data_IF_170528254139
#
_entry.id   IF_170528254139
#
_cell.length_a   1.000
_cell.length_b   1.000
_cell.length_c   1.000
_cell.angle_alpha   90.00
_cell.angle_beta   90.00
_cell.angle_gamma   90.00
#
_symmetry.space_group_name_H-M   'P 1'
#
loop_
_entity.id
_entity.type
_entity.pdbx_description
1 polymer ?
#
# COMPACT_ATOMS: atom_id res chain seq x y z
N UNK A 1 -8.47 21.94 -38.87
CA UNK A 1 -7.64 20.81 -39.13
C UNK A 1 -7.62 19.66 -37.56
N UNK A 2 -8.22 18.58 -37.68
CA UNK A 2 -8.46 17.64 -36.32
C UNK A 2 -7.14 16.85 -36.40
N UNK A 3 -6.63 16.98 -35.31
CA UNK A 3 -5.90 16.08 -34.39
C UNK A 3 -6.18 14.73 -34.15
N UNK A 4 -6.37 14.10 -34.31
CA UNK A 4 -6.66 12.47 -33.92
C UNK A 4 -6.14 11.61 -32.46
N UNK A 5 -7.07 12.00 -31.52
CA UNK A 5 -6.94 11.34 -30.46
C UNK A 5 -7.14 9.57 -30.66
N UNK A 6 -5.62 9.28 -30.30
CA UNK A 6 -5.64 8.01 -30.37
C UNK A 6 -5.14 6.77 -28.59
N UNK A 7 -7.14 6.50 -28.66
CA UNK A 7 -7.09 5.77 -27.55
C UNK A 7 -6.54 4.32 -27.90
N UNK A 8 -5.80 3.57 -26.86
CA UNK A 8 -5.14 2.92 -26.53
C UNK A 8 -6.32 2.08 -25.47
N UNK A 9 -7.25 0.84 -26.35
CA UNK A 9 -7.82 -0.40 -24.86
C UNK A 9 -7.28 -1.32 -24.06
N UNK A 10 -7.35 -1.36 -22.76
CA UNK A 10 -6.81 -1.88 -21.96
C UNK A 10 -7.91 -2.47 -21.58
N UNK A 11 -7.75 -3.93 -22.18
CA UNK A 11 -8.61 -5.93 -21.87
C UNK A 11 -8.38 -6.22 -20.85
N UNK A 12 -9.56 -6.03 -19.78
CA UNK A 12 -9.80 -6.84 -18.84
C UNK A 12 -10.73 -8.27 -18.89
N UNK A 13 -10.35 -9.16 -19.09
CA UNK A 13 -10.97 -10.81 -18.92
C UNK A 13 -11.36 -10.90 -17.63
N UNK A 14 -12.45 -11.17 -17.04
CA UNK A 14 -13.22 -11.44 -15.80
C UNK A 14 -12.74 -12.29 -14.92
N UNK A 15 -12.99 -12.23 -13.98
CA UNK A 15 -13.29 -13.43 -12.82
C UNK A 15 -13.91 -12.97 -12.09
N UNK A 16 -14.97 -13.91 -11.53
CA UNK A 16 -16.46 -14.00 -10.63
C UNK A 16 -15.97 -14.58 -9.49
N UNK A 17 -16.07 -14.56 -8.00
CA UNK A 17 -15.44 -15.18 -7.31
C UNK A 17 -17.12 -16.12 -6.81
N UNK A 18 -16.69 -17.18 -6.65
CA UNK A 18 -17.74 -18.49 -5.89
C UNK A 18 -17.08 -18.37 -4.24
N UNK A 19 -18.40 -18.30 -3.56
CA UNK A 19 -18.72 -18.52 -1.93
C UNK A 19 -18.53 -19.68 -1.81
N UNK A 20 -18.42 -20.71 -1.05
CA UNK A 20 -18.81 -21.55 -0.53
C UNK A 20 -17.98 -21.63 1.44
N UNK A 21 -19.42 -22.95 2.12
CA UNK A 21 -19.92 -22.51 3.15
C UNK A 21 -19.20 -23.00 4.11
N UNK A 22 -18.52 -22.39 5.57
CA UNK A 22 -18.16 -23.34 6.92
C UNK A 22 -19.74 -24.24 7.53
N UNK A 23 -18.83 -25.15 7.89
CA UNK A 23 -19.49 -25.92 8.94
C UNK A 23 -19.20 -26.40 10.17
N UNK A 24 -19.31 -25.61 11.07
CA UNK A 24 -18.77 -26.33 12.65
C UNK A 24 -19.29 -27.36 13.06
N UNK A 25 -18.69 -28.40 13.81
CA UNK A 25 -19.55 -29.45 15.13
C UNK A 25 -18.24 -29.97 15.93
N UNK A 26 -18.19 -30.35 17.58
CA UNK A 26 -17.18 -29.75 18.01
C UNK A 26 -16.47 -30.70 18.87
N UNK A 27 -15.56 -30.21 19.82
CA UNK A 27 -14.44 -30.78 20.76
C UNK A 27 -14.86 -32.17 21.49
N UNK A 28 -13.47 -32.67 21.60
CA UNK A 28 -13.30 -33.21 22.86
C UNK A 28 -11.78 -33.38 23.43
N UNK A 29 -11.45 -33.24 24.89
CA UNK A 29 -10.31 -33.21 25.14
C UNK A 29 -9.51 -34.62 25.89
N UNK A 30 -8.11 -34.19 25.86
CA UNK A 30 -7.08 -34.44 26.66
C UNK A 30 -5.85 -34.15 26.87
N UNK A 31 -5.19 -33.88 27.95
CA UNK A 31 -4.39 -34.32 28.80
C UNK A 31 -3.26 -34.20 27.89
N UNK A 32 -1.94 -33.12 28.28
CA UNK A 32 -0.34 -33.61 29.07
C UNK A 32 0.81 -32.91 27.69
N UNK A 33 1.46 -32.36 29.36
CA UNK A 33 3.17 -31.85 28.76
C UNK A 33 3.52 -30.88 27.97
N UNK A 34 4.27 -30.00 28.80
CA UNK A 34 5.17 -29.12 28.59
C UNK A 34 5.91 -29.39 28.01
N UNK A 35 6.22 -28.95 26.41
CA UNK A 35 7.55 -28.68 25.72
C UNK A 35 7.75 -27.95 24.74
N UNK A 36 8.40 -26.68 24.16
CA UNK A 36 8.25 -26.06 23.23
C UNK A 36 7.38 -26.35 21.71
N UNK A 37 7.29 -24.95 21.93
CA UNK A 37 6.09 -24.06 21.11
C UNK A 37 6.44 -24.09 19.69
N UNK A 38 6.03 -25.28 18.63
CA UNK A 38 6.01 -25.49 17.40
C UNK A 38 4.94 -24.70 16.52
N UNK A 39 5.47 -23.94 16.01
CA UNK A 39 4.37 -22.95 15.43
C UNK A 39 4.58 -23.98 13.69
N UNK A 40 2.81 -24.44 13.83
CA UNK A 40 2.64 -25.27 12.82
C UNK A 40 0.97 -24.54 12.43
N UNK A 41 0.99 -24.30 11.10
CA UNK A 41 -0.62 -24.15 10.59
C UNK A 41 -1.12 -22.70 11.31
N UNK A 42 -0.37 -21.94 10.01
CA UNK A 42 -1.47 -20.51 10.03
C UNK A 42 -2.38 -20.48 8.67
N UNK A 43 -3.49 -21.27 8.82
CA UNK A 43 -5.13 -20.31 8.28
C UNK A 43 -5.01 -19.10 8.43
N UNK A 44 -5.82 -18.45 7.36
CA UNK A 44 -6.31 -17.17 7.01
C UNK A 44 -6.57 -16.06 8.59
N UNK A 45 -6.69 -16.30 9.66
CA UNK A 45 -7.45 -15.60 10.65
C UNK A 45 -6.83 -15.23 11.50
N UNK A 46 -5.22 -15.63 11.37
CA UNK A 46 -4.10 -15.04 12.36
C UNK A 46 -4.07 -13.66 11.65
N UNK A 47 -4.51 -12.61 12.22
CA UNK A 47 -4.03 -11.29 12.55
C UNK A 47 -3.61 -11.22 13.79
N UNK A 48 -1.82 -11.00 14.03
CA UNK A 48 -1.86 -11.26 15.57
C UNK A 48 -2.20 -10.00 16.38
N UNK A 49 -2.88 -10.77 16.85
CA UNK A 49 -3.61 -10.37 17.84
C UNK A 49 -2.69 -9.40 19.43
N UNK A 50 -2.18 -8.64 18.91
CA UNK A 50 -1.71 -7.72 20.20
C UNK A 50 -1.77 -8.65 21.20
N UNK A 51 -1.47 -8.67 21.99
CA UNK A 51 -1.56 -9.07 23.85
C UNK A 51 -2.35 -8.26 24.86
N UNK A 52 -3.39 -8.17 25.15
CA UNK A 52 -4.31 -7.26 25.67
C UNK A 52 -3.32 -6.22 26.92
N UNK A 53 -2.46 -5.70 26.59
CA UNK A 53 -1.72 -4.75 27.84
C UNK A 53 -0.86 -4.03 26.92
N UNK A 54 -0.98 -3.43 26.02
CA UNK A 54 -0.43 -2.92 25.16
C UNK A 54 -0.04 -1.64 25.29
N UNK A 55 -0.22 -1.07 26.65
CA UNK A 55 0.06 0.81 26.65
C UNK A 55 1.26 0.62 27.06
N UNK A 56 2.13 0.11 27.38
CA UNK A 56 3.77 0.66 28.06
C UNK A 56 4.71 0.47 27.27
N UNK A 57 4.62 -0.12 25.58
CA UNK A 57 5.95 -0.48 25.03
C UNK A 57 6.24 1.16 24.38
N UNK A 58 7.46 1.72 24.11
CA UNK A 58 8.09 2.53 23.41
C UNK A 58 7.64 2.50 21.90
N UNK A 59 7.34 3.77 20.98
CA UNK A 59 6.82 3.19 19.80
C UNK A 59 8.16 3.26 18.85
N UNK A 60 8.93 3.54 19.35
CA UNK A 60 10.45 2.77 19.20
C UNK A 60 10.30 0.99 18.61
N UNK A 61 10.22 0.38 19.93
CA UNK A 61 10.09 -0.82 20.69
C UNK A 61 8.91 -1.28 18.89
N UNK A 62 8.11 -0.91 19.24
CA UNK A 62 6.17 -1.28 18.61
C UNK A 62 6.87 -1.22 16.76
N UNK A 63 7.55 -0.25 16.41
CA UNK A 63 7.97 -0.27 15.13
C UNK A 63 9.06 -1.56 14.54
N UNK A 64 9.99 -1.35 15.33
CA UNK A 64 10.61 -2.88 15.31
C UNK A 64 10.57 -3.85 15.05
N UNK A 65 9.18 -4.37 15.60
CA UNK A 65 8.65 -5.56 15.87
C UNK A 65 7.92 -5.83 14.65
N UNK A 66 6.76 -4.72 14.26
CA UNK A 66 6.38 -4.61 13.19
C UNK A 66 7.37 -5.07 12.00
N UNK A 67 8.72 -4.34 11.89
CA UNK A 67 8.84 -4.64 10.91
C UNK A 67 10.20 -5.88 11.34
N UNK A 68 10.15 -6.56 11.97
CA UNK A 68 10.46 -7.62 12.09
C UNK A 68 9.34 -8.85 11.72
N UNK A 69 8.32 -8.55 12.13
CA UNK A 69 7.52 -9.63 11.36
C UNK A 69 7.28 -9.33 10.68
N UNK A 70 7.30 -8.26 9.39
CA UNK A 70 7.18 -8.30 8.02
C UNK A 70 7.85 -9.06 7.64
N UNK A 71 9.82 -8.81 7.86
CA UNK A 71 10.59 -9.50 7.14
C UNK A 71 10.60 -11.06 7.16
N UNK A 72 9.93 -11.56 8.35
CA UNK A 72 9.40 -13.01 8.72
C UNK A 72 8.31 -13.55 7.70
N UNK A 73 7.52 -12.58 7.85
CA UNK A 73 6.21 -12.97 7.05
C UNK A 73 6.71 -12.90 5.45
N UNK A 74 7.80 -12.03 5.11
CA UNK A 74 8.17 -12.32 3.59
C UNK A 74 9.18 -13.53 3.47
N UNK A 75 10.00 -14.05 4.61
CA UNK A 75 11.24 -15.25 4.34
C UNK A 75 9.88 -16.28 3.93
N UNK A 76 8.78 -16.29 4.78
CA UNK A 76 7.76 -17.76 4.76
C UNK A 76 7.09 -17.36 3.47
N UNK A 77 6.36 -16.60 2.86
CA UNK A 77 6.01 -16.26 1.72
C UNK A 77 6.42 -17.39 0.48
N UNK A 78 7.63 -17.92 0.12
CA UNK A 78 8.06 -17.99 -0.92
C UNK A 78 7.92 -17.40 -2.10
N UNK A 79 7.54 -16.41 -1.85
CA UNK A 79 6.99 -15.37 -3.31
C UNK A 79 7.80 -14.39 -3.61
N UNK A 80 7.78 -15.02 -5.13
CA UNK A 80 8.80 -14.00 -6.18
C UNK A 80 8.57 -12.84 -6.01
N UNK A 81 9.29 -11.88 -5.43
CA UNK A 81 8.71 -10.29 -5.75
C UNK A 81 9.59 -10.16 -7.01
N UNK A 82 8.65 -8.68 -7.48
CA UNK A 82 9.30 -8.29 -8.41
C UNK A 82 10.36 -7.33 -7.81
N UNK A 83 11.80 -7.28 -8.98
CA UNK A 83 12.93 -6.69 -8.49
C UNK A 83 12.96 -4.99 -8.67
N UNK A 84 12.23 -4.62 -9.22
CA UNK A 84 12.02 -3.46 -9.44
C UNK A 84 10.53 -2.68 -9.91
N UNK A 85 10.15 -1.50 -9.49
CA UNK A 85 8.78 -0.81 -10.04
C UNK A 85 9.28 0.44 -9.92
N UNK A 86 9.07 0.39 -11.46
CA UNK A 86 9.46 2.17 -12.13
C UNK A 86 8.50 2.60 -12.56
N UNK A 87 8.15 4.06 -12.04
CA UNK A 87 7.03 5.19 -11.99
C UNK A 87 7.40 6.08 -12.89
N UNK A 88 7.25 6.19 -14.14
CA UNK A 88 7.50 7.55 -14.68
C UNK A 88 6.26 8.51 -15.12
N UNK A 89 6.64 9.92 -14.48
CA UNK A 89 6.19 11.23 -14.49
C UNK A 89 6.20 12.30 -14.95
N UNK A 90 5.40 13.00 -15.40
CA UNK A 90 6.00 15.14 -15.60
C UNK A 90 5.30 15.49 -14.53
N UNK A 91 6.60 16.03 -14.02
CA UNK A 91 6.79 16.63 -12.57
C UNK A 91 5.31 17.68 -12.26
N UNK A 92 4.53 18.39 -13.63
CA UNK A 92 3.86 19.40 -13.05
C UNK A 92 2.34 18.17 -13.33
N UNK A 93 2.54 16.97 -13.76
CA UNK A 93 1.34 15.88 -13.45
C UNK A 93 1.45 14.71 -12.68
N UNK A 94 2.39 14.86 -11.92
CA UNK A 94 3.06 13.73 -10.84
C UNK A 94 1.92 13.02 -10.44
N UNK A 95 1.09 13.98 -9.25
CA UNK A 95 -0.10 13.65 -8.71
C UNK A 95 -0.99 12.54 -9.61
N UNK A 96 -2.08 12.97 -10.40
CA UNK A 96 -2.40 12.56 -11.26
C UNK A 96 -2.27 11.43 -11.97
N UNK A 97 -0.99 10.83 -12.03
CA UNK A 97 -0.37 10.21 -13.40
C UNK A 97 0.38 9.32 -12.00
N UNK A 98 0.38 9.59 -11.12
CA UNK A 98 1.22 8.50 -9.70
C UNK A 98 -0.62 7.83 -9.44
N UNK A 99 -1.46 8.60 -8.99
CA UNK A 99 -2.51 8.00 -8.25
C UNK A 99 -3.25 7.19 -9.78
N UNK A 100 -3.05 7.60 -10.66
CA UNK A 100 -3.68 6.69 -11.99
C UNK A 100 -2.76 5.23 -11.98
N UNK A 101 -1.37 5.26 -12.12
CA UNK A 101 -0.53 4.04 -12.19
C UNK A 101 -0.76 3.19 -10.72
N UNK A 102 -0.32 3.88 -9.31
CA UNK A 102 -0.80 3.58 -8.01
C UNK A 102 -2.05 2.49 -8.32
N UNK A 103 -3.23 2.83 -9.09
CA UNK A 103 -4.56 2.73 -8.71
C UNK A 103 -4.54 1.49 -9.80
N UNK A 104 -3.74 1.19 -11.17
CA UNK A 104 -4.11 0.37 -11.87
C UNK A 104 -2.52 -1.00 -11.62
N UNK A 105 -1.87 -0.44 -10.98
CA UNK A 105 -0.99 -1.34 -10.19
C UNK A 105 -1.09 -2.82 -9.82
N UNK A 106 -0.65 -3.57 -10.32
CA UNK A 106 -1.30 -5.05 -9.04
C UNK A 106 -0.25 -5.02 -7.44
N UNK A 107 -1.03 -5.39 -6.64
CA UNK A 107 -0.14 -5.36 -5.77
C UNK A 107 0.69 -6.24 -5.27
N UNK A 108 1.35 -7.23 -6.00
CA UNK A 108 2.62 -7.75 -5.80
C UNK A 108 3.81 -7.04 -6.51
N UNK A 109 2.99 -5.93 -7.33
CA UNK A 109 4.56 -4.83 -7.86
C UNK A 109 4.80 -3.84 -7.26
N UNK A 110 3.67 -3.76 -6.45
CA UNK A 110 3.79 -2.52 -5.38
C UNK A 110 4.74 -2.74 -4.29
N UNK A 111 5.00 -3.92 -4.19
CA UNK A 111 5.90 -4.27 -2.92
C UNK A 111 7.11 -4.76 -3.56
N UNK A 112 7.54 -4.11 -4.90
CA UNK A 112 8.88 -4.50 -5.34
C UNK A 112 9.94 -4.36 -4.50
N UNK A 113 10.70 -4.86 -4.53
CA UNK A 113 11.88 -4.38 -3.51
C UNK A 113 12.62 -3.35 -3.80
N UNK A 114 12.93 -2.53 -5.04
CA UNK A 114 13.16 -1.30 -5.43
C UNK A 114 12.30 -0.56 -6.04
N UNK A 115 12.18 0.74 -6.04
CA UNK A 115 11.33 1.86 -6.72
C UNK A 115 12.18 2.49 -6.98
N UNK A 116 11.79 2.72 -8.38
CA UNK A 116 12.72 3.96 -9.23
C UNK A 116 11.52 5.21 -9.25
N UNK A 117 11.31 6.49 -9.70
CA UNK A 117 11.06 7.30 -9.81
C UNK A 117 11.72 7.90 -10.96
N UNK A 118 10.91 8.27 -12.19
CA UNK A 118 11.43 9.32 -13.24
C UNK A 118 10.95 10.00 -13.11
N UNK A 119 11.15 11.54 -13.17
CA UNK A 119 10.42 12.80 -13.77
C UNK A 119 11.01 12.89 -15.78
N UNK A 120 9.70 13.24 -16.32
CA UNK A 120 10.24 12.84 -17.47
C UNK A 120 10.84 14.46 -18.00
N UNK A 121 12.30 14.09 -18.57
CA UNK A 121 13.15 15.51 -19.38
C UNK A 121 14.18 15.67 -18.41
N UNK A 122 13.92 15.23 -16.89
CA UNK A 122 15.00 15.49 -15.26
C UNK A 122 16.15 13.62 -16.05
N UNK A 123 17.75 14.37 -15.61
CA UNK A 123 18.64 13.45 -15.78
C UNK A 123 18.45 13.06 -14.08
N UNK A 124 17.91 11.92 -13.82
CA UNK A 124 18.36 11.36 -12.51
C UNK A 124 19.46 10.66 -12.30
N UNK A 125 20.22 11.89 -11.55
CA UNK A 125 21.42 11.30 -10.87
C UNK A 125 21.29 10.39 -9.47
N UNK A 126 20.69 10.38 -8.84
CA UNK A 126 20.45 9.46 -7.64
C UNK A 126 18.88 8.73 -7.84
N UNK A 127 19.10 7.72 -7.73
CA UNK A 127 17.76 6.66 -7.98
C UNK A 127 17.04 7.12 -6.28
N UNK A 128 17.71 6.84 -5.10
CA UNK A 128 17.27 6.68 -4.14
C UNK A 128 16.91 8.40 -3.82
N UNK A 129 17.38 9.14 -4.01
CA UNK A 129 17.18 11.21 -4.13
C UNK A 129 15.63 10.97 -4.51
N UNK A 130 16.15 10.17 -5.94
CA UNK A 130 14.64 10.46 -6.74
C UNK A 130 13.24 9.94 -6.15
N UNK A 131 13.34 8.74 -5.65
CA UNK A 131 12.10 8.12 -4.74
C UNK A 131 11.87 9.11 -3.92
N UNK A 132 12.49 9.58 -2.88
CA UNK A 132 12.22 10.49 -1.98
C UNK A 132 11.71 11.64 -2.26
N UNK A 133 11.96 12.28 -3.33
CA UNK A 133 11.56 13.49 -3.65
C UNK A 133 10.59 13.43 -4.83
N UNK A 134 9.80 12.16 -5.13
CA UNK A 134 8.53 11.44 -5.60
C UNK A 134 7.52 11.65 -4.50
N UNK A 135 7.89 10.62 -3.46
CA UNK A 135 7.12 10.66 -2.21
C UNK A 135 6.99 12.00 -1.60
N UNK A 136 7.64 12.91 -1.33
CA UNK A 136 7.57 14.31 -1.12
C UNK A 136 7.14 15.59 -1.91
N UNK A 137 6.83 15.03 -3.03
CA UNK A 137 6.26 16.07 -3.88
C UNK A 137 4.92 15.82 -4.33
N UNK A 138 4.45 14.38 -3.96
CA UNK A 138 3.21 13.75 -3.96
C UNK A 138 2.50 14.23 -2.80
N UNK A 139 3.16 13.95 -1.41
CA UNK A 139 2.70 14.33 0.11
C UNK A 139 1.96 15.90 -0.69
N UNK A 140 3.33 16.97 -0.74
CA UNK A 140 2.85 18.23 -0.89
C UNK A 140 1.88 18.55 -1.45
N UNK A 141 1.70 17.85 -2.88
CA UNK A 141 0.78 18.22 -3.61
C UNK A 141 -1.15 17.86 -3.56
N UNK A 142 -0.68 16.55 -2.66
CA UNK A 142 -1.97 15.88 -1.83
C UNK A 142 -2.99 17.20 -0.82
N UNK A 143 -1.32 18.14 0.16
CA UNK A 143 -1.72 19.05 0.82
C UNK A 143 -2.62 19.99 0.16
N UNK A 144 -1.43 20.52 -0.82
CA UNK A 144 -2.21 21.91 -2.01
C UNK A 144 -3.93 21.67 -2.36
N UNK A 145 -3.97 19.96 -2.66
CA UNK A 145 -4.97 20.06 -3.69
C UNK A 145 -6.03 19.86 -2.59
N UNK A 146 -5.45 19.51 -0.98
CA UNK A 146 -6.68 19.71 -0.64
C UNK A 146 -7.11 21.04 0.43
N UNK A 147 -6.47 21.88 0.16
CA UNK A 147 -6.28 23.46 0.84
C UNK A 147 -7.02 24.43 -0.05
N UNK A 148 -6.96 24.14 -1.88
CA UNK A 148 -7.36 24.79 -2.42
C UNK A 148 -9.06 24.07 -2.93
N UNK A 149 -9.48 23.07 -2.12
CA UNK A 149 -10.91 22.41 -2.18
C UNK A 149 -11.24 21.83 -3.17
N UNK A 150 -10.47 21.47 -4.26
CA UNK A 150 -10.28 20.47 -5.38
C UNK A 150 -9.88 19.34 -5.75
N UNK A 151 -9.39 18.41 -4.07
CA UNK A 151 -8.61 17.13 -3.84
C UNK A 151 -9.56 16.22 -3.32
N UNK A 152 -8.74 15.19 -3.29
CA UNK A 152 -9.61 14.02 -2.84
C UNK A 152 -9.47 14.23 -1.22
N UNK A 153 -9.01 15.02 -0.46
CA UNK A 153 -8.75 15.06 0.76
C UNK A 153 -9.89 16.42 1.24
N UNK A 154 -10.26 16.27 2.58
CA UNK A 154 -10.23 18.32 3.06
C UNK A 154 -9.37 18.30 4.11
N UNK A 155 -9.17 19.71 4.39
CA UNK A 155 -8.63 20.33 5.55
C UNK A 155 -9.72 20.26 6.57
N UNK A 156 -9.45 19.21 7.89
CA UNK A 156 -9.94 20.10 9.51
C UNK A 156 -9.77 20.90 9.99
N UNK A 157 -10.65 21.58 10.74
CA UNK A 157 -10.11 22.40 11.75
C UNK A 157 -9.05 22.54 12.54
N UNK A 158 -8.20 21.63 12.78
CA UNK A 158 -7.00 21.19 13.70
C UNK A 158 -5.87 21.13 12.61
N UNK A 159 -6.26 21.00 11.25
CA UNK A 159 -5.22 20.94 9.79
C UNK A 159 -4.76 19.73 9.80
N UNK A 160 -5.79 18.80 10.10
CA UNK A 160 -5.42 17.22 9.26
C UNK A 160 -6.15 17.43 8.56
N UNK A 161 -5.77 16.09 7.82
CA UNK A 161 -6.06 15.86 6.37
C UNK A 161 -7.37 14.42 6.71
N UNK A 162 -8.72 14.41 6.45
CA UNK A 162 -9.55 13.64 5.77
C UNK A 162 -9.98 13.36 5.01
N UNK A 163 -10.46 11.94 4.18
CA UNK A 163 -11.00 12.22 3.17
C UNK A 163 -12.63 12.57 2.93
N UNK A 164 -12.31 12.97 1.94
CA UNK A 164 -13.89 14.30 1.09
C UNK A 164 -15.05 13.26 1.28
N UNK A 165 -15.85 13.79 2.26
CA UNK A 165 -17.18 13.17 1.99
C UNK A 165 -17.68 13.17 0.61
N UNK A 166 -18.65 12.47 0.25
CA UNK A 166 -18.99 11.76 -1.24
C UNK A 166 -18.26 12.26 -2.46
N UNK A 167 -16.86 11.80 -1.91
CA UNK A 167 -16.21 12.23 -3.28
C UNK A 167 -16.22 11.20 -3.93
N UNK A 168 -16.58 11.17 -5.49
CA UNK A 168 -17.28 9.82 -6.96
C UNK A 168 -15.90 9.30 -7.07
N UNK A 169 -14.34 10.13 -6.96
CA UNK A 169 -13.35 9.61 -7.12
C UNK A 169 -12.73 8.46 -6.08
N UNK A 170 -13.48 7.58 -6.02
CA UNK A 170 -13.03 6.25 -5.32
C UNK A 170 -11.95 5.58 -5.63
N UNK A 171 -11.94 5.74 -6.71
CA UNK A 171 -10.11 4.85 -6.76
C UNK A 171 -9.27 5.64 -6.56
N UNK A 172 -9.36 6.88 -6.68
CA UNK A 172 -7.92 7.52 -6.15
C UNK A 172 -7.70 7.52 -4.73
N UNK A 173 -8.90 7.46 -3.89
CA UNK A 173 -8.55 7.41 -2.87
C UNK A 173 -7.86 5.85 -2.34
N UNK A 174 -8.28 5.14 -3.10
CA UNK A 174 -7.33 3.81 -2.88
C UNK A 174 -6.08 3.04 -3.36
N UNK A 175 -5.98 4.58 -4.43
CA UNK A 175 -4.67 4.38 -4.96
C UNK A 175 -3.51 5.71 -3.78
N UNK A 176 -4.09 6.64 -2.92
CA UNK A 176 -3.65 7.09 -2.00
C UNK A 176 -3.48 6.03 -0.73
N UNK A 177 -4.33 5.18 -0.36
CA UNK A 177 -3.72 4.40 0.62
C UNK A 177 -2.93 3.65 0.19
N UNK A 178 -2.80 3.30 -1.29
CA UNK A 178 -1.67 2.45 -1.56
C UNK A 178 -0.24 3.58 -1.82
N UNK A 179 -0.38 4.53 -2.13
CA UNK A 179 0.81 5.32 -1.86
C UNK A 179 1.31 5.45 -0.22
N UNK A 180 0.54 5.93 0.82
CA UNK A 180 0.88 5.27 1.98
C UNK A 180 1.45 4.36 2.44
N UNK A 181 1.00 3.47 1.79
CA UNK A 181 1.50 1.79 2.09
C UNK A 181 2.43 1.48 1.36
N UNK A 182 2.91 2.12 0.75
CA UNK A 182 3.90 2.02 -0.44
C UNK A 182 5.20 2.94 0.62
N UNK A 183 4.78 3.75 1.48
CA UNK A 183 5.91 4.78 1.98
C UNK A 183 6.01 4.63 3.05
N UNK A 184 5.20 3.67 4.04
CA UNK A 184 5.46 2.77 5.30
C UNK A 184 6.10 1.61 4.81
N UNK A 185 6.20 0.65 3.24
CA UNK A 185 6.97 -0.45 3.41
C UNK A 185 8.18 -0.25 3.04
N UNK A 186 8.57 0.54 1.96
CA UNK A 186 9.67 0.95 1.83
C UNK A 186 10.69 1.86 2.71
N UNK A 187 10.39 2.09 3.76
CA UNK A 187 10.58 3.20 4.82
C UNK A 187 11.53 3.14 5.63
#
# INVERSE_FOLDING_TARGET
>A
AAARASALPLRLDGFAPQTDQMRFAPSRALSGNMSRMSLRHLSSDEVPVLPEGEISTSACLKRELLVQARVDASKRSKETKPRQLVIQVERQRALEQSLACLGATSPSSLIARDITAMFEGEKGIDAGGVARDWFDLLGRSLVQAAERGDGHLTVLPDRTLAPRPCDPRFADLYAIGRLIGMALWLG
#
